data_IF_103081010172
#
_entry.id   IF_103081010172
#
_cell.length_a   1.000
_cell.length_b   1.000
_cell.length_c   1.000
_cell.angle_alpha   90.00
_cell.angle_beta   90.00
_cell.angle_gamma   90.00
#
_symmetry.space_group_name_H-M   'P 1'
#
loop_
_entity.id
_entity.type
_entity.pdbx_description
1 polymer ?
#
# COMPACT_ATOMS: atom_id res chain seq x y z
N UNK A 1 -0.91 3.58 -50.51
CA UNK A 1 -0.03 2.74 -49.38
C UNK A 1 -1.15 1.66 -48.82
N UNK A 2 -0.76 0.54 -48.76
CA UNK A 2 -1.56 -0.17 -47.94
C UNK A 2 -1.07 0.36 -45.80
N UNK A 3 -2.05 0.64 -45.92
CA UNK A 3 -1.57 0.88 -44.63
C UNK A 3 -0.81 -0.36 -43.55
N UNK A 4 -0.01 0.07 -42.68
CA UNK A 4 1.47 -0.76 -41.97
C UNK A 4 1.03 -1.20 -41.05
N UNK A 5 0.85 -3.05 -40.87
CA UNK A 5 0.37 -3.26 -39.65
C UNK A 5 1.52 -3.11 -37.92
N UNK A 6 1.25 -2.32 -37.05
CA UNK A 6 2.01 -2.10 -36.57
C UNK A 6 1.46 -3.24 -34.79
N UNK A 7 3.05 -3.64 -34.09
CA UNK A 7 2.75 -3.88 -32.67
C UNK A 7 2.51 -3.34 -31.59
N UNK A 8 1.40 -3.21 -31.06
CA UNK A 8 0.77 -2.68 -29.68
C UNK A 8 0.93 -3.14 -29.00
N UNK A 9 1.17 -4.44 -28.09
CA UNK A 9 0.91 -5.48 -27.04
C UNK A 9 1.85 -7.12 -27.49
N UNK A 10 2.11 -7.35 -26.39
CA UNK A 10 2.90 -9.19 -26.75
C UNK A 10 2.30 -9.62 -25.43
N UNK A 11 1.40 -10.32 -25.40
CA UNK A 11 0.44 -11.10 -24.45
C UNK A 11 0.47 -12.43 -24.43
N UNK A 12 0.07 -13.04 -23.34
CA UNK A 12 -0.56 -14.44 -23.28
C UNK A 12 -1.97 -14.70 -24.14
N UNK A 13 -2.34 -15.53 -24.98
CA UNK A 13 -3.22 -15.81 -25.72
C UNK A 13 -4.94 -15.29 -25.37
N UNK A 14 -5.01 -15.74 -24.15
CA UNK A 14 -5.96 -15.67 -23.21
C UNK A 14 -6.22 -13.79 -23.20
N UNK A 15 -5.07 -13.21 -22.42
CA UNK A 15 -4.94 -11.42 -22.75
C UNK A 15 -5.03 -10.75 -23.63
N UNK A 16 -4.57 -11.91 -24.85
CA UNK A 16 -4.13 -10.85 -26.24
C UNK A 16 -5.71 -11.36 -26.56
N UNK A 17 -6.81 -12.27 -26.54
CA UNK A 17 -8.32 -12.26 -26.97
C UNK A 17 -8.67 -11.22 -26.42
N UNK A 18 -8.31 -11.13 -25.53
CA UNK A 18 -9.51 -10.09 -24.60
C UNK A 18 -9.17 -8.38 -25.34
N UNK A 19 -7.85 -8.34 -25.39
CA UNK A 19 -7.48 -7.06 -25.94
C UNK A 19 -8.21 -7.08 -27.52
N UNK A 20 -7.70 -7.74 -28.07
CA UNK A 20 -8.46 -7.69 -29.17
C UNK A 20 -10.09 -7.60 -29.28
N UNK A 21 -10.54 -8.49 -28.67
CA UNK A 21 -12.27 -8.26 -28.57
C UNK A 21 -12.93 -6.71 -28.51
N UNK A 22 -11.66 -6.10 -27.46
CA UNK A 22 -12.18 -4.79 -26.45
C UNK A 22 -11.69 -3.51 -27.40
N UNK A 23 -10.77 -3.70 -28.32
CA UNK A 23 -10.66 -2.61 -29.27
C UNK A 23 -11.06 -2.80 -30.45
N UNK A 24 -11.82 -3.96 -30.76
CA UNK A 24 -12.79 -4.56 -32.09
C UNK A 24 -13.79 -3.41 -31.67
N UNK A 25 -14.45 -3.82 -30.27
CA UNK A 25 -15.37 -3.41 -29.92
C UNK A 25 -15.60 -1.64 -29.71
N UNK A 26 -14.50 -1.17 -29.74
CA UNK A 26 -14.25 -0.18 -29.76
C UNK A 26 -14.00 0.65 -31.56
N UNK A 27 -13.83 0.45 -32.03
CA UNK A 27 -13.73 0.34 -33.93
C UNK A 27 -11.95 0.78 -34.19
N UNK A 28 -11.69 -0.26 -33.56
CA UNK A 28 -10.31 -0.22 -33.97
C UNK A 28 -9.94 -1.92 -34.54
N UNK A 29 -9.68 -2.15 -35.48
CA UNK A 29 -9.46 -3.63 -36.34
C UNK A 29 -8.12 -4.14 -35.28
N UNK A 30 -8.23 -5.34 -35.42
CA UNK A 30 -7.09 -5.66 -34.87
C UNK A 30 -6.73 -8.00 -34.56
N UNK A 31 -5.24 -7.50 -35.52
CA UNK A 31 -5.02 -8.78 -35.83
C UNK A 31 -3.90 -9.52 -34.86
N UNK A 32 -4.25 -11.01 -34.55
CA UNK A 32 -3.35 -11.62 -33.59
C UNK A 32 -2.05 -12.14 -34.35
N UNK A 33 -1.13 -12.03 -34.24
CA UNK A 33 0.10 -13.44 -34.57
C UNK A 33 0.88 -13.88 -33.73
N UNK A 34 1.28 -15.06 -34.09
CA UNK A 34 1.88 -16.04 -32.74
C UNK A 34 0.69 -17.23 -32.29
N UNK A 35 0.10 -17.02 -32.81
CA UNK A 35 -1.33 -17.96 -32.41
C UNK A 35 -1.21 -19.23 -32.30
N UNK A 36 -0.69 -19.70 -31.04
CA UNK A 36 -0.36 -21.53 -31.59
C UNK A 36 -1.92 -22.27 -30.92
N UNK A 37 -2.30 -22.67 -31.72
CA UNK A 37 -3.48 -23.70 -31.93
C UNK A 37 -3.55 -24.80 -31.69
N UNK A 38 -2.41 -25.63 -31.68
CA UNK A 38 -2.14 -26.46 -32.31
C UNK A 38 -1.76 -27.80 -30.74
N UNK A 39 -1.37 -27.03 -29.31
CA UNK A 39 -1.59 -27.90 -28.55
C UNK A 39 -1.85 -26.80 -27.31
N UNK A 40 -2.62 -27.36 -26.09
CA UNK A 40 -2.98 -27.01 -25.16
C UNK A 40 -1.70 -26.14 -24.26
N UNK A 41 -0.38 -26.20 -24.60
CA UNK A 41 0.23 -25.23 -24.12
C UNK A 41 -0.11 -23.83 -23.65
N UNK A 42 0.36 -23.23 -23.07
CA UNK A 42 0.07 -21.79 -22.84
C UNK A 42 0.68 -21.53 -23.78
N UNK A 43 0.20 -20.59 -24.73
CA UNK A 43 0.89 -19.39 -26.00
C UNK A 43 1.44 -18.30 -25.24
N UNK A 44 2.70 -18.36 -24.48
CA UNK A 44 3.16 -16.66 -24.01
C UNK A 44 3.64 -16.09 -25.61
N UNK A 45 3.68 -15.30 -25.77
CA UNK A 45 3.86 -13.74 -26.99
C UNK A 45 3.63 -14.38 -27.70
N UNK A 46 1.69 -13.97 -27.60
CA UNK A 46 0.85 -13.43 -29.12
C UNK A 46 1.05 -12.36 -29.37
N UNK A 47 1.16 -11.60 -30.37
CA UNK A 47 1.26 -10.92 -30.59
C UNK A 47 -0.06 -9.64 -31.52
N UNK A 48 0.03 -8.59 -30.70
CA UNK A 48 -1.89 -8.33 -30.76
C UNK A 48 -1.06 -6.66 -31.80
N UNK A 49 -1.83 -6.97 -33.11
CA UNK A 49 -1.25 -5.82 -34.48
C UNK A 49 -2.82 -5.20 -34.80
N UNK A 50 -2.31 -3.71 -34.87
CA UNK A 50 -3.43 -2.89 -35.44
C UNK A 50 -2.88 -1.82 -36.40
N UNK A 51 -3.89 -1.70 -37.42
CA UNK A 51 -3.35 -0.49 -38.54
C UNK A 51 -2.53 1.12 -37.56
N UNK A 52 -1.61 0.97 -38.44
CA UNK A 52 -0.80 2.07 -37.62
C UNK A 52 -1.67 3.39 -37.85
N UNK A 53 -2.82 3.89 -38.85
CA UNK A 53 -3.49 5.16 -38.63
C UNK A 53 -4.45 5.08 -37.30
N UNK A 54 -4.83 3.63 -36.60
CA UNK A 54 -5.68 3.60 -35.56
C UNK A 54 -4.80 3.72 -34.42
N UNK A 55 -2.95 3.93 -34.26
CA UNK A 55 -2.50 3.81 -33.46
C UNK A 55 -2.98 4.94 -32.21
N UNK A 56 -3.04 6.13 -32.29
CA UNK A 56 -3.47 6.75 -31.20
C UNK A 56 -4.69 6.67 -30.10
N UNK A 57 -6.07 6.58 -31.31
CA UNK A 57 -6.80 5.67 -30.67
C UNK A 57 -6.49 4.37 -29.41
N UNK A 58 -6.18 3.53 -30.67
CA UNK A 58 -5.47 2.11 -29.97
C UNK A 58 -5.04 2.70 -28.44
N UNK A 59 -4.03 3.54 -28.59
CA UNK A 59 -2.61 3.42 -27.51
C UNK A 59 -4.00 4.32 -26.17
N UNK A 60 -4.76 5.18 -26.49
CA UNK A 60 -5.76 5.75 -25.61
C UNK A 60 -6.76 4.28 -24.81
N UNK A 61 -7.29 3.67 -25.41
CA UNK A 61 -8.22 2.44 -25.69
C UNK A 61 -7.61 1.52 -24.55
N UNK A 62 -6.42 1.49 -25.09
CA UNK A 62 -5.25 0.24 -23.89
C UNK A 62 -5.21 1.11 -22.73
N UNK A 63 -4.56 2.40 -22.32
CA UNK A 63 -4.90 2.91 -21.19
C UNK A 63 -6.03 3.19 -20.50
N UNK A 64 -6.95 3.39 -21.43
CA UNK A 64 -8.37 2.92 -20.76
C UNK A 64 -8.20 1.55 -19.98
N UNK A 65 -8.68 0.60 -20.83
CA UNK A 65 -8.73 -0.87 -20.42
C UNK A 65 -8.02 -0.99 -19.06
N UNK A 66 -6.59 -0.81 -19.25
CA UNK A 66 -5.53 -1.11 -18.14
C UNK A 66 -5.53 -0.57 -17.03
N UNK A 67 -6.24 0.94 -17.35
CA UNK A 67 -6.86 1.67 -15.79
C UNK A 67 -7.98 0.73 -15.66
N UNK A 68 -9.20 0.46 -15.99
CA UNK A 68 -10.24 -0.13 -15.56
C UNK A 68 -9.83 -1.48 -14.93
N UNK A 69 -8.93 -2.43 -15.55
CA UNK A 69 -8.11 -3.72 -14.89
C UNK A 69 -7.20 -3.74 -13.62
N UNK A 70 -6.80 -2.38 -13.53
CA UNK A 70 -6.58 -2.12 -12.37
C UNK A 70 -7.64 -1.55 -11.65
N UNK A 71 -8.67 -0.58 -11.96
CA UNK A 71 -9.41 -0.21 -10.90
C UNK A 71 -9.91 -1.73 -10.15
N UNK A 72 -10.74 -2.64 -11.45
CA UNK A 72 -11.12 -4.28 -10.70
C UNK A 72 -10.44 -4.95 -10.03
N UNK A 73 -9.32 -5.15 -9.87
CA UNK A 73 -8.33 -5.71 -9.56
C UNK A 73 -7.86 -4.89 -7.96
N UNK A 74 -7.54 -4.05 -8.50
CA UNK A 74 -7.89 -3.23 -6.69
C UNK A 74 -8.98 -3.31 -5.75
N UNK A 75 -10.04 -2.81 -6.54
CA UNK A 75 -11.25 -3.62 -5.88
C UNK A 75 -11.62 -4.65 -4.86
N UNK A 76 -10.98 -5.90 -6.15
CA UNK A 76 -11.13 -7.03 -5.08
C UNK A 76 -10.25 -7.24 -4.07
N UNK A 77 -8.79 -6.46 -3.81
CA UNK A 77 -7.68 -7.09 -2.96
C UNK A 77 -8.04 -5.86 -1.70
N UNK A 78 -8.67 -4.96 -1.75
CA UNK A 78 -8.85 -4.18 -0.34
C UNK A 78 -10.20 -5.00 0.29
N UNK A 79 -10.11 -6.35 -0.22
CA UNK A 79 -11.32 -7.35 0.83
C UNK A 79 -10.14 -8.28 1.80
N UNK A 80 -9.29 -8.03 1.78
CA UNK A 80 -8.28 -8.17 2.44
C UNK A 80 -6.99 -7.36 3.29
N UNK A 81 -6.80 -7.39 4.28
CA UNK A 81 -6.54 -6.58 5.08
C UNK A 81 -5.23 -7.77 6.00
N UNK A 82 -4.11 -7.32 5.80
CA UNK A 82 -2.88 -7.76 6.56
C UNK A 82 -2.48 -7.03 7.71
N UNK A 83 -2.42 -7.51 8.83
CA UNK A 83 -2.12 -6.41 10.32
C UNK A 83 -0.84 -7.00 10.85
N UNK A 84 0.04 -6.78 10.83
CA UNK A 84 1.32 -7.08 11.61
C UNK A 84 1.22 -6.93 12.61
N UNK A 85 1.52 -7.35 13.88
CA UNK A 85 1.14 -7.18 15.49
C UNK A 85 2.45 -7.57 16.07
N UNK A 86 2.77 -7.25 17.29
CA UNK A 86 3.67 -7.17 18.18
C UNK A 86 3.13 -6.88 19.26
N UNK A 87 1.89 -6.95 19.75
CA UNK A 87 1.37 -6.69 21.08
C UNK A 87 1.79 -5.67 21.44
N UNK A 88 2.19 -4.58 21.19
CA UNK A 88 2.34 -3.18 21.44
C UNK A 88 0.71 -2.09 21.38
N UNK A 89 0.78 -1.34 22.42
CA UNK A 89 -0.32 -0.35 22.31
C UNK A 89 -1.16 -0.18 20.95
N UNK A 90 0.73 0.79 19.75
CA UNK A 90 0.46 1.29 18.50
C UNK A 90 -0.17 -0.22 17.58
N UNK A 91 0.47 -1.29 18.06
CA UNK A 91 -0.21 -2.72 17.13
C UNK A 91 -1.80 -3.00 17.66
N UNK A 92 -2.23 -2.60 18.93
CA UNK A 92 -3.01 -2.81 19.23
C UNK A 92 -4.15 -1.50 18.63
N UNK A 93 -4.06 -0.80 18.24
CA UNK A 93 -4.81 0.12 17.70
C UNK A 93 -4.64 0.53 16.23
N UNK A 94 -3.53 -0.44 15.53
CA UNK A 94 -3.62 -0.51 13.93
C UNK A 94 -5.25 -2.04 13.86
N UNK A 95 -4.67 -2.59 14.56
CA UNK A 95 -5.79 -4.14 14.22
C UNK A 95 -7.25 -3.19 14.62
N UNK A 96 -7.15 -2.14 15.30
CA UNK A 96 -8.72 -1.83 15.81
C UNK A 96 -9.02 -0.95 14.81
N UNK A 97 -8.11 -0.34 13.87
CA UNK A 97 -8.20 0.31 12.82
C UNK A 97 -8.75 -0.55 11.92
N UNK A 98 -8.05 -1.44 11.53
CA UNK A 98 -8.46 -2.66 10.52
C UNK A 98 -9.75 -3.02 10.48
N UNK A 99 -10.01 -3.44 11.74
CA UNK A 99 -11.46 -3.31 11.65
C UNK A 99 -12.69 -2.80 11.47
N UNK A 100 -12.45 -1.22 11.70
CA UNK A 100 -13.26 -0.37 10.99
C UNK A 100 -12.96 -0.09 9.57
N UNK A 101 -11.57 -0.23 9.06
CA UNK A 101 -12.02 -0.57 7.44
C UNK A 101 -12.15 -1.73 7.31
N UNK A 102 -12.43 -2.73 7.82
CA UNK A 102 -12.76 -3.94 7.25
C UNK A 102 -14.27 -4.31 7.41
N UNK A 103 -15.19 -3.64 8.16
CA UNK A 103 -16.71 -3.14 8.05
C UNK A 103 -16.80 -2.19 6.92
N UNK A 104 -16.39 -0.99 6.74
CA UNK A 104 -16.21 -0.21 5.38
C UNK A 104 -16.54 -1.30 4.23
N UNK A 105 -15.22 -1.88 4.02
CA UNK A 105 -15.08 -2.54 2.68
C UNK A 105 -15.72 -4.10 2.98
N UNK A 106 -16.38 -4.88 3.71
CA UNK A 106 -16.37 -6.48 3.87
C UNK A 106 -15.59 -7.16 3.30
N UNK A 107 -14.55 -6.73 4.37
CA UNK A 107 -13.14 -7.38 4.41
C UNK A 107 -12.29 -8.24 5.23
N UNK A 108 -11.73 -9.14 4.94
CA UNK A 108 -11.05 -10.27 6.32
C UNK A 108 -9.91 -9.75 6.68
N UNK A 109 -9.73 -9.62 7.29
CA UNK A 109 -8.29 -9.26 8.57
C UNK A 109 -7.69 -10.83 8.61
N UNK A 110 -6.38 -10.59 8.31
CA UNK A 110 -5.45 -11.69 9.31
C UNK A 110 -4.23 -10.66 9.75
N UNK A 111 -4.45 -11.45 11.14
CA UNK A 111 -3.60 -10.99 11.99
C UNK A 111 -2.03 -11.66 11.84
N UNK A 112 -0.86 -11.20 11.40
CA UNK A 112 0.34 -11.43 11.65
C UNK A 112 1.04 -11.32 12.84
N UNK A 113 2.14 -12.82 13.53
CA UNK A 113 3.15 -11.77 14.48
C UNK A 113 3.79 -12.98 14.03
N UNK A 114 5.30 -11.78 14.01
CA UNK A 114 6.70 -12.77 13.48
C UNK A 114 7.60 -12.59 14.39
N UNK A 115 7.65 -13.74 15.02
CA UNK A 115 8.86 -14.25 16.45
C UNK A 115 10.05 -14.26 15.82
N UNK A 116 11.05 -13.46 16.75
CA UNK A 116 12.29 -13.77 16.22
C UNK A 116 12.61 -15.05 17.29
N UNK A 117 13.64 -16.02 16.52
CA UNK A 117 14.43 -17.04 17.10
C UNK A 117 15.18 -16.83 17.06
N UNK A 118 16.41 -16.53 17.93
CA UNK A 118 18.05 -16.23 18.12
C UNK A 118 18.84 -17.00 17.43
N UNK A 119 18.16 -18.06 17.17
CA UNK A 119 18.96 -18.98 16.70
C UNK A 119 20.20 -18.90 15.96
N UNK A 120 19.72 -18.14 14.49
CA UNK A 120 19.82 -18.84 13.35
C UNK A 120 21.35 -17.46 12.84
N UNK A 121 21.54 -16.50 14.01
CA UNK A 121 22.75 -15.88 13.82
C UNK A 121 24.11 -16.35 14.26
N UNK A 122 24.11 -17.46 15.43
CA UNK A 122 25.14 -17.42 16.24
C UNK A 122 25.84 -18.99 16.84
N UNK A 123 26.15 -19.48 15.84
CA UNK A 123 26.28 -21.19 16.39
C UNK A 123 27.22 -21.17 15.25
N UNK A 124 28.76 -21.37 15.50
CA UNK A 124 29.85 -21.98 15.20
C UNK A 124 29.72 -23.44 15.22
N UNK A 125 30.31 -24.23 14.22
CA UNK A 125 29.83 -25.89 14.06
C UNK A 125 30.32 -26.91 14.81
N UNK A 126 31.11 -26.41 16.19
CA UNK A 126 31.89 -27.25 17.02
C UNK A 126 30.97 -28.01 17.87
N UNK A 127 29.73 -27.63 18.62
CA UNK A 127 29.39 -28.37 19.54
C UNK A 127 27.84 -28.89 19.21
N UNK A 128 27.55 -29.76 18.79
CA UNK A 128 26.40 -30.18 17.91
C UNK A 128 25.48 -30.84 18.74
N UNK A 129 25.44 -31.63 20.14
CA UNK A 129 24.68 -32.37 20.36
C UNK A 129 24.13 -32.09 21.75
N UNK A 130 24.51 -31.67 22.86
CA UNK A 130 24.08 -30.82 24.16
C UNK A 130 23.72 -29.50 23.58
N UNK A 131 23.66 -28.49 22.53
CA UNK A 131 23.08 -27.53 22.06
C UNK A 131 21.52 -27.94 21.35
N UNK A 132 21.65 -29.10 20.84
CA UNK A 132 20.30 -29.33 20.00
C UNK A 132 19.26 -29.74 21.35
N UNK A 133 18.99 -30.27 22.33
CA UNK A 133 18.42 -30.32 23.46
C UNK A 133 17.73 -28.89 23.96
N UNK A 134 18.69 -28.12 24.30
CA UNK A 134 18.42 -26.95 24.75
C UNK A 134 17.55 -26.21 24.17
N UNK A 135 18.37 -26.19 22.87
CA UNK A 135 17.44 -25.09 21.60
C UNK A 135 15.66 -25.99 21.36
N UNK A 136 16.00 -26.87 21.34
CA UNK A 136 14.42 -27.60 20.51
C UNK A 136 13.56 -26.71 22.14
N UNK A 137 13.76 -26.92 23.31
CA UNK A 137 13.06 -26.83 24.59
C UNK A 137 13.02 -25.15 24.66
N UNK A 138 14.38 -24.22 23.96
CA UNK A 138 13.91 -22.86 24.02
C UNK A 138 12.86 -22.19 22.93
N UNK A 139 12.97 -23.13 21.62
CA UNK A 139 12.07 -22.75 20.75
C UNK A 139 10.67 -22.95 20.67
N UNK A 140 10.69 -24.03 21.61
CA UNK A 140 9.45 -24.80 21.65
C UNK A 140 8.76 -23.61 22.94
N UNK A 141 9.23 -23.19 24.04
CA UNK A 141 8.88 -22.26 24.97
C UNK A 141 8.46 -20.59 24.03
N UNK A 142 9.39 -20.14 23.37
CA UNK A 142 9.07 -18.59 22.33
C UNK A 142 8.12 -18.95 21.68
N UNK A 143 7.89 -20.05 20.33
CA UNK A 143 6.78 -20.85 19.95
C UNK A 143 4.97 -20.53 20.63
N UNK A 144 5.22 -21.12 22.08
CA UNK A 144 4.11 -21.01 22.17
C UNK A 144 4.03 -19.89 23.31
N UNK A 145 4.84 -19.00 23.97
CA UNK A 145 4.56 -17.99 24.29
C UNK A 145 3.76 -16.65 23.18
N UNK A 146 4.66 -17.24 22.50
CA UNK A 146 4.31 -15.75 21.12
C UNK A 146 2.87 -16.23 20.67
N UNK A 147 2.50 -17.79 20.35
CA UNK A 147 1.47 -18.53 19.86
C UNK A 147 0.38 -17.72 21.31
N UNK A 148 0.13 -17.91 22.38
CA UNK A 148 -0.38 -17.70 23.59
C UNK A 148 -0.39 -16.17 23.98
N UNK A 149 -0.05 -15.33 23.56
CA UNK A 149 -0.04 -13.55 23.20
C UNK A 149 -0.75 -13.53 22.10
N UNK A 150 -0.56 -14.24 20.59
CA UNK A 150 -1.61 -13.95 19.50
C UNK A 150 -2.92 -14.40 19.73
N UNK A 151 -3.26 -15.81 20.26
CA UNK A 151 -4.47 -16.02 20.69
C UNK A 151 -5.14 -15.19 21.80
N UNK A 152 -4.46 -14.43 22.78
CA UNK A 152 -5.15 -13.61 23.41
C UNK A 152 -5.37 -12.16 23.10
N UNK A 153 -4.36 -11.67 22.18
CA UNK A 153 -4.51 -10.58 21.05
C UNK A 153 -6.03 -10.53 20.14
N UNK A 154 -6.02 -11.75 19.55
CA UNK A 154 -6.75 -12.23 18.83
C UNK A 154 -8.64 -11.67 19.68
N UNK A 155 -8.46 -12.46 20.43
CA UNK A 155 -9.73 -12.62 21.44
C UNK A 155 -10.38 -11.40 21.28
N UNK A 156 -9.13 -10.75 22.16
CA UNK A 156 -9.50 -8.94 22.36
C UNK A 156 -9.86 -8.44 21.74
N UNK A 157 -9.54 -8.32 20.27
CA UNK A 157 -10.12 -7.71 19.16
C UNK A 157 -11.48 -8.26 18.89
N UNK A 158 -11.75 -9.55 19.02
CA UNK A 158 -12.77 -9.82 18.91
C UNK A 158 -14.32 -9.74 19.58
N UNK A 159 -13.69 -9.39 20.69
CA UNK A 159 -14.69 -8.72 21.94
C UNK A 159 -14.72 -7.49 21.78
N UNK A 160 -13.54 -6.53 21.29
CA UNK A 160 -13.91 -5.04 20.85
C UNK A 160 -14.21 -5.12 19.87
N UNK A 161 -14.42 -6.18 18.74
CA UNK A 161 -15.22 -5.81 17.62
C UNK A 161 -16.76 -6.25 17.60
N UNK A 162 -17.64 -6.97 19.03
CA UNK A 162 -18.54 -7.68 19.23
C UNK A 162 -19.29 -6.41 19.97
N UNK A 163 -18.18 -5.38 20.38
CA UNK A 163 -18.62 -4.37 21.72
C UNK A 163 -19.22 -3.16 20.47
N UNK A 164 -18.14 -3.05 19.38
CA UNK A 164 -18.67 -1.86 18.75
C UNK A 164 -19.86 -2.54 17.72
N UNK A 165 -20.70 -3.65 17.81
CA UNK A 165 -21.51 -4.00 16.99
C UNK A 165 -21.01 -4.16 15.33
N UNK A 166 -19.51 -5.12 15.37
CA UNK A 166 -19.17 -5.42 13.89
C UNK A 166 -18.41 -6.56 13.92
N UNK A 167 -19.07 -7.37 14.84
CA UNK A 167 -18.96 -8.95 14.86
C UNK A 167 -18.93 -9.37 13.98
N UNK A 168 -19.63 -9.70 12.61
CA UNK A 168 -19.38 -10.01 11.28
C UNK A 168 -18.21 -9.88 10.59
N UNK A 169 -17.03 -9.11 11.15
CA UNK A 169 -15.95 -8.79 10.41
C UNK A 169 -14.78 -10.66 10.53
N UNK A 170 -14.73 -10.87 9.86
CA UNK A 170 -13.82 -12.03 9.65
C UNK A 170 -12.39 -11.80 9.96
N UNK A 171 -11.80 -12.75 11.24
CA UNK A 171 -10.41 -11.97 11.47
C UNK A 171 -9.90 -13.49 11.95
N UNK A 172 -9.06 -13.70 11.39
CA UNK A 172 -7.76 -14.74 11.58
C UNK A 172 -6.89 -14.50 11.66
N UNK A 173 -5.74 -15.28 12.23
CA UNK A 173 -4.59 -15.15 12.65
C UNK A 173 -3.61 -16.03 12.01
N UNK A 174 -1.94 -16.14 11.87
CA UNK A 174 -1.04 -16.49 11.60
C UNK A 174 0.35 -15.78 12.66
N UNK A 175 0.74 -17.20 12.93
CA UNK A 175 2.16 -17.10 13.74
C UNK A 175 3.10 -17.59 12.75
N UNK A 176 4.54 -16.98 12.80
CA UNK A 176 5.69 -16.79 11.69
C UNK A 176 6.65 -16.64 12.48
N UNK A 177 8.13 -17.23 12.15
CA UNK A 177 9.24 -17.34 12.80
C UNK A 177 9.88 -16.58 11.79
N UNK A 178 11.03 -15.52 12.03
CA UNK A 178 11.94 -14.58 11.55
C UNK A 178 12.04 -13.54 11.97
N UNK A 179 12.57 -12.52 10.93
CA UNK A 179 12.67 -10.87 11.01
C UNK A 179 11.21 -10.70 10.65
N UNK A 180 11.05 -9.55 11.47
CA UNK A 180 9.81 -8.91 11.36
C UNK A 180 9.05 -8.61 9.81
N UNK A 181 9.81 -7.80 9.14
CA UNK A 181 10.32 -6.86 8.32
C UNK A 181 10.25 -8.05 6.98
N UNK A 182 11.09 -8.84 6.76
CA UNK A 182 11.27 -9.55 6.40
C UNK A 182 9.43 -10.72 6.04
N UNK A 183 9.41 -11.16 7.10
CA UNK A 183 8.16 -12.08 7.96
C UNK A 183 7.03 -11.40 7.04
N UNK A 184 6.95 -9.85 7.02
CA UNK A 184 5.70 -9.38 6.54
C UNK A 184 5.93 -9.26 5.42
N UNK A 185 6.48 -9.20 4.58
CA UNK A 185 6.48 -8.73 3.23
C UNK A 185 6.75 -10.28 2.69
N UNK A 186 7.00 -11.68 2.66
CA UNK A 186 6.88 -12.80 2.70
C UNK A 186 5.50 -12.96 2.70
N UNK A 187 4.80 -13.03 4.13
CA UNK A 187 3.26 -12.59 3.97
C UNK A 187 2.26 -11.97 3.06
N UNK A 188 2.97 -11.10 3.05
CA UNK A 188 1.97 -10.24 1.87
C UNK A 188 2.33 -10.67 0.25
N UNK A 189 3.40 -10.88 -0.05
CA UNK A 189 3.34 -11.99 -1.24
C UNK A 189 2.28 -13.07 -1.76
N UNK A 190 2.18 -13.86 -0.71
CA UNK A 190 1.51 -14.72 0.00
C UNK A 190 -0.04 -14.34 -0.31
N UNK A 191 -0.26 -13.83 0.78
CA UNK A 191 -1.66 -13.40 1.02
C UNK A 191 -1.88 -12.22 -0.39
N UNK A 192 -1.72 -11.47 -0.41
CA UNK A 192 -2.00 -10.02 -1.70
C UNK A 192 -3.01 -9.76 -1.21
N UNK A 193 -2.69 -8.87 0.14
CA UNK A 193 -3.61 -8.03 0.79
C UNK A 193 -3.75 -6.77 0.10
N UNK A 194 -4.94 -5.59 -0.21
CA UNK A 194 -4.86 -4.91 -0.36
C UNK A 194 -4.39 -3.83 0.14
N UNK A 195 -4.40 -3.54 1.58
CA UNK A 195 -3.79 -2.74 2.54
C UNK A 195 -2.88 -3.41 4.14
N UNK A 196 -1.82 -3.02 4.12
CA UNK A 196 -1.10 -3.46 5.58
C UNK A 196 -1.60 -1.99 6.26
N UNK A 197 -2.06 -2.64 7.39
CA UNK A 197 -2.13 -2.18 8.72
C UNK A 197 -1.62 -2.22 9.62
N UNK A 198 -0.27 -1.48 10.22
CA UNK A 198 0.52 -1.62 11.25
C UNK A 198 0.57 0.03 11.85
N UNK A 199 1.05 -0.41 13.22
CA UNK A 199 1.95 0.38 14.20
C UNK A 199 2.97 0.82 14.06
N UNK A 200 3.41 2.14 14.07
CA UNK A 200 5.04 2.56 13.60
C UNK A 200 5.79 2.78 14.61
N UNK A 201 5.30 1.95 16.11
CA UNK A 201 6.35 1.56 17.30
C UNK A 201 6.13 0.71 18.28
N UNK A 202 6.89 -0.31 18.08
CA UNK A 202 6.65 -1.41 18.82
C UNK A 202 6.99 -2.30 20.30
N UNK A 203 6.81 -3.02 20.87
CA UNK A 203 7.04 -3.27 21.95
C UNK A 203 8.21 -3.45 22.40
N UNK A 204 8.90 -2.96 23.63
CA UNK A 204 10.19 -2.92 24.06
C UNK A 204 10.83 -1.80 23.47
N UNK A 205 10.50 -1.02 22.85
CA UNK A 205 11.10 0.50 22.34
C UNK A 205 11.66 0.89 23.46
N UNK A 206 13.37 0.59 22.94
CA UNK A 206 14.30 1.32 24.22
C UNK A 206 14.50 3.08 23.46
N UNK A 207 15.06 3.51 24.22
CA UNK A 207 15.58 5.26 23.83
C UNK A 207 16.46 5.52 22.37
N UNK A 208 17.08 4.27 22.07
CA UNK A 208 18.36 4.07 21.50
C UNK A 208 17.81 3.29 19.86
N UNK A 209 16.67 2.99 19.93
CA UNK A 209 15.71 1.92 18.64
C UNK A 209 15.74 3.25 17.77
N UNK A 210 15.64 3.00 16.77
CA UNK A 210 14.55 3.59 15.31
C UNK A 210 13.52 3.05 15.48
N UNK A 211 12.38 3.92 16.07
CA UNK A 211 11.12 4.31 16.18
C UNK A 211 10.45 3.57 14.34
N UNK A 212 10.03 2.65 13.95
CA UNK A 212 9.42 2.63 12.87
C UNK A 212 9.97 2.31 11.59
N UNK A 213 11.11 1.18 12.47
CA UNK A 213 12.29 0.53 11.51
C UNK A 213 11.74 -0.42 10.35
N UNK A 214 10.53 -1.37 11.03
CA UNK A 214 9.90 -2.33 10.14
C UNK A 214 8.84 -1.68 9.56
N UNK A 215 8.06 -0.66 9.59
CA UNK A 215 7.38 0.15 8.75
C UNK A 215 7.84 0.57 7.69
N UNK A 216 9.12 0.84 8.04
CA UNK A 216 9.92 1.73 6.81
C UNK A 216 10.40 1.02 5.66
N UNK A 217 11.07 -0.28 6.36
CA UNK A 217 11.47 -1.42 5.83
C UNK A 217 10.30 -2.40 5.12
N UNK A 218 9.47 -2.16 5.42
CA UNK A 218 8.08 -2.90 4.41
C UNK A 218 8.29 -2.03 3.70
N UNK A 219 7.51 -0.85 3.97
CA UNK A 219 6.90 0.79 2.82
C UNK A 219 8.15 0.15 1.50
N UNK A 220 9.31 0.27 2.02
CA UNK A 220 10.22 0.63 1.08
C UNK A 220 10.84 -0.74 -0.09
N UNK A 221 9.77 -1.44 0.33
CA UNK A 221 9.92 -3.21 -0.61
C UNK A 221 8.89 -3.76 -1.04
N UNK A 222 7.48 -3.19 -0.48
CA UNK A 222 5.98 -3.77 -0.59
C UNK A 222 5.45 -2.50 -1.38
N UNK A 223 4.85 -3.11 -2.57
CA UNK A 223 3.95 -2.50 -3.84
C UNK A 223 2.83 -1.88 -2.98
N UNK A 224 2.31 -3.05 -1.78
CA UNK A 224 0.98 -2.92 -1.17
C UNK A 224 0.61 -1.34 -0.74
N UNK A 225 -0.38 -0.71 -0.39
CA UNK A 225 -0.53 0.38 0.28
C UNK A 225 -0.26 -0.05 1.70
N UNK A 226 0.53 0.95 2.28
CA UNK A 226 0.70 0.98 4.27
C UNK A 226 0.13 1.67 4.87
N UNK A 227 -0.85 1.39 5.24
CA UNK A 227 -1.13 2.16 6.57
C UNK A 227 -0.77 2.24 7.87
N UNK A 228 0.27 3.29 8.18
CA UNK A 228 1.03 3.40 9.46
C UNK A 228 0.18 4.29 10.46
N UNK A 229 -0.04 3.41 11.46
CA UNK A 229 -0.51 4.22 12.56
C UNK A 229 0.36 4.49 13.94
N UNK A 230 0.32 6.20 14.12
CA UNK A 230 1.48 6.59 15.35
C UNK A 230 0.76 6.41 16.78
N UNK A 231 1.52 5.90 17.59
CA UNK A 231 1.19 5.97 19.12
C UNK A 231 0.00 6.88 19.72
N UNK A 232 0.10 8.16 19.58
CA UNK A 232 -0.58 9.34 19.30
C UNK A 232 -2.04 9.42 18.55
N UNK A 233 -2.19 8.45 17.35
CA UNK A 233 -3.57 8.40 17.01
C UNK A 233 -4.73 7.41 17.19
N UNK A 234 -5.24 8.08 18.08
CA UNK A 234 -6.68 7.79 18.87
C UNK A 234 -7.32 7.46 17.74
N UNK A 235 -8.44 6.18 18.01
CA UNK A 235 -9.65 5.99 17.20
C UNK A 235 -10.62 6.30 18.14
N UNK A 236 -11.57 7.21 17.23
CA UNK A 236 -13.10 7.72 18.12
C UNK A 236 -13.97 7.15 17.11
N UNK A 237 -13.87 6.76 15.85
CA UNK A 237 -14.91 6.85 14.86
C UNK A 237 -14.81 6.37 13.69
N UNK A 238 -15.62 5.62 13.29
CA UNK A 238 -15.48 5.36 11.17
C UNK A 238 -15.87 6.62 10.32
N UNK A 239 -16.06 7.36 11.05
CA UNK A 239 -16.34 8.49 10.46
C UNK A 239 -15.74 9.57 10.22
N UNK A 240 -14.49 9.45 11.22
CA UNK A 240 -13.88 10.46 11.53
C UNK A 240 -13.00 11.17 10.57
N UNK A 241 -12.93 9.96 9.89
CA UNK A 241 -11.91 10.19 8.57
C UNK A 241 -12.46 10.95 7.64
N UNK A 242 -12.39 12.90 7.54
CA UNK A 242 -12.69 13.81 6.99
C UNK A 242 -11.67 14.42 6.21
N UNK A 243 -11.11 15.02 6.93
CA UNK A 243 -9.87 15.74 6.16
C UNK A 243 -8.42 14.74 5.44
N UNK A 244 -8.15 14.67 4.89
CA UNK A 244 -7.40 13.59 4.03
C UNK A 244 -5.97 14.58 3.07
N UNK A 245 -4.68 14.44 3.76
CA UNK A 245 -3.77 15.41 2.83
C UNK A 245 -3.38 14.40 2.25
N UNK A 246 -2.70 14.71 1.14
CA UNK A 246 -1.76 14.17 -0.27
C UNK A 246 -0.69 15.18 -0.53
N UNK A 247 0.58 14.55 -0.51
CA UNK A 247 1.36 15.53 -0.93
C UNK A 247 2.11 15.15 -2.26
N UNK A 248 2.15 15.98 -3.07
CA UNK A 248 2.11 15.39 -4.40
C UNK A 248 3.77 16.05 -4.56
N UNK A 249 4.36 14.98 -5.74
CA UNK A 249 5.79 15.57 -6.07
C UNK A 249 5.62 16.03 -7.35
N UNK A 250 4.40 16.29 -8.26
CA UNK A 250 4.33 15.64 -9.61
C UNK A 250 4.72 14.74 -10.22
N UNK A 251 4.89 13.69 -10.04
CA UNK A 251 5.29 12.32 -11.24
C UNK A 251 4.63 11.34 -11.65
N UNK A 252 4.83 10.45 -12.08
CA UNK A 252 3.90 9.71 -12.81
C UNK A 252 3.38 8.88 -12.05
N UNK A 253 3.98 8.62 -10.56
CA UNK A 253 3.63 7.28 -9.62
C UNK A 253 2.77 8.17 -8.80
N UNK A 254 2.23 9.72 -9.01
CA UNK A 254 1.16 10.38 -8.31
C UNK A 254 -0.14 10.10 -8.46
N UNK A 255 -0.17 10.06 -9.91
CA UNK A 255 -1.79 9.30 -10.53
C UNK A 255 -2.18 8.16 -10.20
N UNK A 256 -1.52 6.93 -9.61
CA UNK A 256 -1.69 6.15 -8.97
C UNK A 256 -2.15 5.93 -7.53
N UNK A 257 -1.46 6.66 -7.06
CA UNK A 257 -1.17 6.54 -5.69
C UNK A 257 -2.82 7.32 -5.45
N UNK A 258 -3.28 8.49 -5.99
CA UNK A 258 -4.07 9.45 -5.93
C UNK A 258 -5.05 8.74 -6.07
N UNK A 259 -5.24 7.68 -7.06
CA UNK A 259 -6.13 6.54 -7.79
C UNK A 259 -6.46 5.69 -6.68
N UNK A 260 -5.21 5.46 -6.45
CA UNK A 260 -5.64 3.89 -5.27
C UNK A 260 -5.86 5.03 -3.32
N UNK A 261 -5.43 5.92 -3.29
CA UNK A 261 -5.65 6.61 -2.49
C UNK A 261 -7.44 6.71 -2.28
N UNK A 262 -8.14 7.68 -3.12
CA UNK A 262 -9.35 7.97 -3.71
C UNK A 262 -10.27 6.81 -3.78
N UNK A 263 -9.73 5.43 -3.79
CA UNK A 263 -10.36 4.12 -3.14
C UNK A 263 -10.50 4.11 -2.12
N UNK A 264 -9.42 3.83 -1.59
CA UNK A 264 -9.61 3.65 0.28
C UNK A 264 -9.84 5.13 0.75
N UNK A 265 -10.09 6.21 0.23
CA UNK A 265 -11.06 6.90 1.15
C UNK A 265 -12.77 6.91 0.16
N UNK A 266 -12.71 6.32 -0.22
CA UNK A 266 -13.99 6.60 -1.14
C UNK A 266 -15.85 5.80 -0.07
N UNK A 267 -15.58 4.88 0.86
CA UNK A 267 -16.65 4.64 1.28
C UNK A 267 -16.73 5.84 2.46
N UNK A 268 -15.80 6.64 2.84
CA UNK A 268 -15.79 8.05 3.47
C UNK A 268 -16.25 9.12 2.45
N UNK A 269 -17.06 10.05 3.76
CA UNK A 269 -17.38 11.81 2.96
C UNK A 269 -16.09 12.47 3.69
N UNK A 270 -15.10 12.46 2.70
CA UNK A 270 -14.00 13.31 2.73
C UNK A 270 -13.72 14.60 2.14
N UNK A 271 -13.28 15.17 2.62
CA UNK A 271 -12.32 16.55 1.82
C UNK A 271 -10.81 15.88 1.53
N UNK A 272 -10.34 16.04 -0.08
CA UNK A 272 -9.03 15.87 -0.08
C UNK A 272 -8.49 17.20 -0.32
N UNK A 273 -7.01 17.43 0.39
CA UNK A 273 -5.82 18.53 0.16
C UNK A 273 -5.47 17.83 -0.47
N UNK A 274 -4.35 19.00 -1.39
CA UNK A 274 -3.02 17.79 -2.40
C UNK A 274 -2.78 19.21 -2.23
N UNK A 275 -1.18 18.93 -1.78
CA UNK A 275 0.02 19.82 -1.50
C UNK A 275 0.90 19.54 -2.32
N UNK A 276 1.42 20.86 -2.62
CA UNK A 276 2.88 20.55 -3.21
C UNK A 276 3.74 21.07 -2.48
N UNK A 277 5.15 20.71 -1.69
CA UNK A 277 6.35 21.00 -1.17
C UNK A 277 7.26 21.74 -1.85
N UNK A 278 7.73 23.12 -2.21
CA UNK A 278 8.46 23.47 -2.48
C UNK A 278 9.52 24.91 -1.99
N UNK A 279 10.93 25.24 -2.51
CA UNK A 279 11.77 26.12 -2.08
C UNK A 279 11.78 27.40 -2.81
N UNK A 280 11.22 26.33 -3.87
CA UNK A 280 11.15 27.72 -5.76
C UNK A 280 9.96 28.64 -5.26
N UNK A 281 9.50 30.05 -6.12
CA UNK A 281 8.54 30.52 -6.06
C UNK A 281 7.59 30.12 -6.60
N UNK A 282 6.53 30.49 -6.37
CA UNK A 282 5.36 29.93 -7.12
C UNK A 282 5.44 30.67 -8.75
N UNK A 283 5.42 29.60 -9.69
CA UNK A 283 5.79 29.55 -10.74
C UNK A 283 4.37 29.31 -12.11
N UNK A 284 4.13 29.40 -13.43
CA UNK A 284 3.11 28.88 -14.27
C UNK A 284 2.85 27.73 -14.40
N UNK A 285 4.40 27.29 -14.26
CA UNK A 285 4.60 25.51 -14.32
C UNK A 285 4.29 24.99 -13.54
N UNK A 286 4.52 25.27 -12.04
CA UNK A 286 4.16 24.57 -11.01
C UNK A 286 2.50 24.72 -10.77
N UNK A 287 1.62 25.83 -10.80
CA UNK A 287 0.18 25.92 -11.20
C UNK A 287 -0.18 24.92 -11.89
N UNK A 288 0.14 25.13 -13.40
CA UNK A 288 -0.33 24.24 -14.27
C UNK A 288 -0.28 22.86 -13.89
N UNK A 289 0.84 22.43 -13.31
CA UNK A 289 0.78 20.75 -12.63
C UNK A 289 -0.54 20.91 -11.74
N UNK A 290 -0.41 21.87 -10.61
CA UNK A 290 -1.27 21.37 -9.65
C UNK A 290 -2.69 21.65 -10.56
N UNK A 291 -3.24 21.95 -11.51
CA UNK A 291 -4.78 22.02 -11.92
C UNK A 291 -4.56 20.64 -12.40
N UNK A 292 -3.23 20.11 -13.71
CA UNK A 292 -3.46 19.00 -14.01
C UNK A 292 -3.96 18.13 -12.96
N UNK A 293 -3.20 17.97 -11.68
CA UNK A 293 -3.32 16.98 -10.22
C UNK A 293 -5.20 16.71 -9.79
N UNK A 294 -5.66 18.32 -10.28
CA UNK A 294 -6.57 18.99 -9.38
C UNK A 294 -7.65 18.22 -10.70
N UNK A 295 -7.74 18.16 -12.14
CA UNK A 295 -8.21 17.61 -12.90
C UNK A 295 -8.27 15.73 -13.22
N UNK A 296 -7.16 15.33 -12.38
CA UNK A 296 -7.43 14.33 -12.93
C UNK A 296 -8.09 13.64 -11.55
N UNK A 297 -8.40 14.25 -10.69
CA UNK A 297 -9.05 14.13 -9.53
C UNK A 297 -10.36 13.98 -9.54
N UNK A 298 -10.82 14.91 -9.96
CA UNK A 298 -11.78 15.55 -10.44
C UNK A 298 -12.62 14.54 -11.53
N UNK A 299 -11.63 13.83 -12.94
CA UNK A 299 -12.03 13.45 -13.53
C UNK A 299 -12.19 11.62 -13.04
N UNK A 300 -11.23 11.26 -12.22
CA UNK A 300 -11.56 9.92 -11.14
C UNK A 300 -12.60 9.95 -10.20
N UNK A 301 -12.61 11.01 -9.33
CA UNK A 301 -14.03 10.98 -9.00
C UNK A 301 -14.43 12.30 -8.34
N UNK A 302 -15.47 12.55 -9.39
CA UNK A 302 -15.89 14.01 -9.49
C UNK A 302 -16.54 14.43 -8.48
N UNK A 303 -17.11 13.45 -7.06
CA UNK A 303 -17.95 14.03 -6.07
C UNK A 303 -17.44 14.12 -5.10
N UNK A 304 -15.50 14.04 -5.19
CA UNK A 304 -14.86 14.44 -4.37
C UNK A 304 -14.11 15.68 -3.81
N UNK A 305 -15.07 16.62 -2.65
CA UNK A 305 -14.34 17.98 -2.74
C UNK A 305 -12.49 17.92 -2.74
N UNK A 306 -11.65 18.66 -3.58
CA UNK A 306 -10.66 18.66 -3.94
C UNK A 306 -10.05 20.53 -3.12
N UNK A 307 -8.81 20.35 -2.38
CA UNK A 307 -8.17 21.50 -2.07
C UNK A 307 -6.56 21.72 -2.60
N UNK A 308 -6.44 22.47 -3.53
CA UNK A 308 -4.89 22.05 -3.86
C UNK A 308 -4.13 23.28 -3.45
N UNK A 309 -3.26 23.10 -2.74
CA UNK A 309 -2.12 24.34 -2.63
C UNK A 309 -0.86 24.20 -2.88
N UNK A 310 0.03 25.64 -3.24
CA UNK A 310 1.69 25.37 -3.32
C UNK A 310 1.68 26.17 -1.64
N UNK A 311 2.67 25.16 -1.13
CA UNK A 311 3.40 25.43 0.55
C UNK A 311 4.72 25.81 -0.19
N UNK A 312 5.18 27.18 0.06
CA UNK A 312 6.29 27.72 -0.30
C UNK A 312 7.15 27.29 1.20
N UNK A 313 8.50 27.06 0.94
CA UNK A 313 9.89 27.58 2.34
C UNK A 313 10.60 26.21 2.30
N UNK A 314 11.20 26.75 3.30
CA UNK A 314 12.44 25.63 4.21
C UNK A 314 11.73 24.49 5.12
N UNK A 315 12.29 23.46 5.02
CA UNK A 315 12.05 22.61 5.81
C UNK A 315 10.94 21.82 5.73
N UNK A 316 10.46 21.08 4.87
CA UNK A 316 9.24 19.93 4.78
C UNK A 316 8.70 19.37 5.45
N UNK A 317 9.78 19.02 6.59
CA UNK A 317 8.77 18.01 7.53
C UNK A 317 7.61 19.05 8.44
N UNK A 318 8.35 20.04 9.69
CA UNK A 318 7.98 20.89 9.77
C UNK A 318 6.73 21.47 9.22
N UNK A 319 6.84 21.92 7.67
CA UNK A 319 5.73 22.22 7.37
C UNK A 319 4.56 21.58 6.97
N UNK A 320 4.72 20.14 6.63
CA UNK A 320 3.78 19.36 6.47
C UNK A 320 2.81 19.33 8.39
N UNK A 321 3.56 19.08 9.26
CA UNK A 321 3.10 18.86 10.22
C UNK A 321 2.48 20.39 10.90
N UNK A 322 2.88 21.25 10.91
CA UNK A 322 2.18 22.76 10.80
C UNK A 322 0.34 22.36 9.87
N UNK A 323 0.96 22.43 8.56
CA UNK A 323 -0.09 21.92 7.63
C UNK A 323 -1.64 21.34 8.20
N UNK A 324 -0.96 20.12 8.91
CA UNK A 324 -1.54 18.83 9.54
C UNK A 324 -2.55 19.54 10.75
N UNK A 325 -1.94 19.96 11.64
CA UNK A 325 -2.53 20.86 12.65
C UNK A 325 -3.17 21.78 12.18
N UNK A 326 -3.13 22.45 11.42
CA UNK A 326 -3.66 23.97 11.01
C UNK A 326 -4.81 23.52 10.31
N UNK A 327 -5.00 22.63 9.14
CA UNK A 327 -6.40 22.31 8.68
C UNK A 327 -6.86 21.20 9.36
N UNK A 328 -6.71 20.43 10.55
CA UNK A 328 -7.26 19.34 10.98
C UNK A 328 -7.00 18.38 10.46
N UNK A 329 -6.56 17.66 9.39
CA UNK A 329 -6.27 16.41 8.67
C UNK A 329 -6.70 15.59 9.75
N UNK A 330 -6.79 14.59 9.12
CA UNK A 330 -7.04 13.12 9.58
C UNK A 330 -6.25 12.07 9.31
N UNK A 331 -6.02 12.08 8.06
CA UNK A 331 -4.64 11.30 7.64
C UNK A 331 -4.10 12.11 6.75
N UNK A 332 -2.52 11.98 6.13
CA UNK A 332 -1.94 11.75 5.57
C UNK A 332 -1.38 10.89 4.41
N UNK A 333 -1.10 11.13 2.95
CA UNK A 333 -0.98 9.62 1.86
C UNK A 333 -0.03 10.16 1.29
N UNK A 334 0.82 9.65 0.91
CA UNK A 334 2.30 10.17 0.57
C UNK A 334 2.55 8.87 -0.52
N UNK A 335 3.30 9.35 -1.86
CA UNK A 335 4.07 8.61 -2.22
C UNK A 335 5.38 8.07 -2.23
N UNK A 336 6.11 7.26 -1.30
CA UNK A 336 7.63 6.56 -1.03
C UNK A 336 8.14 6.09 -2.87
N UNK A 337 9.60 7.04 -2.85
CA UNK A 337 9.80 6.51 -3.75
C UNK A 337 11.62 5.25 -3.61
N UNK A 338 11.43 4.16 -4.62
CA UNK A 338 12.75 3.76 -3.92
C UNK A 338 14.10 4.62 -4.55
N UNK A 339 14.78 5.36 -3.51
CA UNK A 339 16.18 5.77 -3.21
C UNK A 339 17.44 5.17 -3.24
N UNK A 340 18.37 5.18 -4.14
CA UNK A 340 19.42 4.30 -4.15
C UNK A 340 20.17 4.63 -2.82
N UNK A 341 21.00 3.53 -2.70
CA UNK A 341 21.65 3.23 -1.19
C UNK A 341 21.99 4.68 -0.50
N UNK A 342 23.29 5.34 -1.57
CA UNK A 342 23.79 6.58 -0.83
C UNK A 342 23.30 7.35 -0.47
N UNK A 343 22.17 8.00 -1.34
CA UNK A 343 21.18 9.09 -1.27
C UNK A 343 20.24 8.82 -0.12
N UNK A 344 19.86 7.45 0.80
CA UNK A 344 19.00 7.01 1.91
C UNK A 344 19.40 7.61 3.18
N UNK A 345 21.45 7.64 3.35
CA UNK A 345 22.13 8.00 4.50
C UNK A 345 21.97 9.43 4.90
N UNK A 346 21.56 10.81 4.12
CA UNK A 346 22.00 11.63 3.95
C UNK A 346 20.68 12.40 4.08
N UNK A 347 19.98 12.74 4.01
CA UNK A 347 18.44 12.62 4.34
C UNK A 347 16.85 12.06 4.32
N UNK A 348 16.45 11.75 5.37
CA UNK A 348 15.06 10.72 5.52
C UNK A 348 14.26 11.22 4.54
N UNK A 349 13.53 10.78 3.52
CA UNK A 349 12.73 10.81 3.03
C UNK A 349 11.33 11.31 3.80
N UNK A 350 10.37 12.44 3.04
CA UNK A 350 9.14 12.63 3.76
C UNK A 350 8.71 11.51 4.18
N UNK A 351 8.17 10.09 3.87
CA UNK A 351 7.64 9.62 4.08
C UNK A 351 8.05 8.54 5.29
N UNK A 352 9.62 8.81 5.38
CA UNK A 352 10.09 7.56 6.53
C UNK A 352 10.01 9.24 7.94
N UNK A 353 10.11 10.23 7.69
CA UNK A 353 9.95 11.59 8.56
C UNK A 353 8.55 11.16 9.37
N UNK A 354 7.32 11.42 8.16
CA UNK A 354 5.98 11.15 8.58
C UNK A 354 5.67 10.04 9.64
N UNK A 355 6.26 8.73 9.53
CA UNK A 355 6.40 7.49 10.49
C UNK A 355 6.71 7.76 11.39
N UNK A 356 7.96 9.02 11.28
CA UNK A 356 8.67 8.69 13.01
C UNK A 356 8.12 9.89 13.47
N UNK A 357 6.84 11.07 12.95
CA UNK A 357 6.99 12.05 14.03
C UNK A 357 5.39 12.53 14.02
N UNK A 358 4.93 11.72 12.54
CA UNK A 358 3.18 12.23 12.73
C UNK A 358 2.55 11.78 13.69
N UNK A 359 1.23 12.81 13.89
CA UNK A 359 1.01 12.17 15.28
C UNK A 359 -1.21 11.69 14.76
N UNK A 360 -0.81 11.33 13.30
CA UNK A 360 -2.10 11.46 12.63
C UNK A 360 -1.62 10.06 11.68
N UNK A 361 -2.35 9.03 11.37
CA UNK A 361 -2.03 8.07 10.75
C UNK A 361 -1.83 8.67 9.11
N UNK A 362 -1.12 7.69 8.32
CA UNK A 362 0.12 8.02 7.71
C UNK A 362 0.00 6.61 6.63
N UNK A 363 -0.51 7.20 5.41
CA UNK A 363 -0.89 5.83 4.24
C UNK A 363 0.09 6.18 3.06
N UNK A 364 0.66 5.49 3.11
CA UNK A 364 2.56 5.81 2.46
C UNK A 364 1.82 4.14 0.92
N UNK A 365 1.82 5.05 -0.01
CA UNK A 365 1.92 3.98 -1.81
C UNK A 365 3.69 4.08 -2.21
N UNK A 366 3.62 3.07 -2.50
CA UNK A 366 5.04 2.62 -3.26
C UNK A 366 4.65 3.24 -4.88
N UNK A 367 5.66 3.84 -5.65
CA UNK A 367 5.79 4.35 -6.41
C UNK A 367 6.67 3.12 -7.69
#
# INVERSE_FOLDING_TARGET
MEDKLIVIATESNSKALVLKTYLEANGVECFLRNVNVLQGAIAEGVKVQIRESDAEKALKLISDLRHAEDVKRIDQQLRKILVPVDFSEPSQNAARYAVMLATKYNAQIKLLHVFNSPVVDMIPFTDVASIQIDFDMNYHVLYNSAKERLVKFFENLKEFTNQMGYGDVQIGYTLREGYASYGIIEASKRYKPGIIVMGTKGEGFRSTELVGSVATEVSDETHIPLLAIPEKAVLKGIDEVKRVLYVTNFDESDNLSIRKLLRIVSPFQVELYCIHLTDKPDSPGIRALMSSTRDYVNQVNPGVKIICEIVSGKENDKRVMEYIGKNNINLVALTSVKRNLLYKLFNPSLAKRMIYQSDVPVLLFHA
#
